data_IF_581991343170
#
_entry.id   IF_581991343170
#
_cell.length_a   1.000
_cell.length_b   1.000
_cell.length_c   1.000
_cell.angle_alpha   90.00
_cell.angle_beta   90.00
_cell.angle_gamma   90.00
#
_symmetry.space_group_name_H-M   'P 1'
#
loop_
_entity.id
_entity.type
_entity.pdbx_description
1 polymer ?
#
# COMPACT_ATOMS: atom_id res chain seq x y z
N UNK A 1 -66.73 48.44 23.78
CA UNK A 1 -65.36 48.52 23.66
C UNK A 1 -64.30 47.90 24.35
N UNK A 2 -64.44 46.49 23.96
CA UNK A 2 -63.83 44.92 24.67
C UNK A 2 -62.56 44.96 23.36
N UNK A 3 -61.57 44.93 24.34
CA UNK A 3 -60.22 44.74 23.11
C UNK A 3 -59.73 42.79 23.75
N UNK A 4 -59.85 42.42 22.82
CA UNK A 4 -59.14 40.72 22.82
C UNK A 4 -58.00 41.18 22.71
N UNK A 5 -57.14 40.89 24.11
CA UNK A 5 -55.34 40.37 23.83
C UNK A 5 -55.41 38.68 23.49
N UNK A 6 -54.62 38.78 22.64
CA UNK A 6 -54.18 37.10 22.00
C UNK A 6 -53.06 37.07 22.33
N UNK A 7 -52.61 36.19 23.02
CA UNK A 7 -51.69 35.41 24.20
C UNK A 7 -50.00 34.81 22.52
N UNK A 8 -49.25 35.15 22.50
CA UNK A 8 -48.66 34.87 21.81
C UNK A 8 -48.12 33.69 22.12
N UNK A 9 -47.58 32.72 21.64
CA UNK A 9 -47.23 31.61 21.33
C UNK A 9 -45.76 31.61 21.49
N UNK A 10 -44.92 31.47 22.48
CA UNK A 10 -43.41 31.70 22.18
C UNK A 10 -42.96 29.63 22.16
N UNK A 11 -42.69 28.95 20.81
CA UNK A 11 -42.38 27.88 20.15
C UNK A 11 -40.53 28.18 20.80
N UNK A 12 -40.26 27.35 21.80
CA UNK A 12 -38.77 27.36 22.25
C UNK A 12 -38.30 25.79 21.39
N UNK A 13 -37.56 26.02 20.42
CA UNK A 13 -37.27 25.10 19.37
C UNK A 13 -35.91 24.03 20.22
N UNK A 14 -36.06 23.16 21.12
CA UNK A 14 -34.92 22.50 21.66
C UNK A 14 -34.30 21.97 20.79
N UNK A 15 -32.80 22.76 20.13
CA UNK A 15 -32.00 21.64 19.19
C UNK A 15 -31.40 20.58 20.07
N UNK A 16 -31.64 19.43 19.96
CA UNK A 16 -30.92 18.48 20.43
C UNK A 16 -29.42 18.45 19.79
N UNK A 17 -29.08 18.76 20.83
CA UNK A 17 -27.18 18.28 20.41
C UNK A 17 -27.21 17.13 19.78
N UNK A 18 -26.93 16.20 18.98
CA UNK A 18 -26.33 15.03 18.66
C UNK A 18 -25.11 15.01 18.66
N UNK A 19 -25.02 14.17 19.75
CA UNK A 19 -23.54 13.54 20.49
C UNK A 19 -22.89 13.18 19.29
N UNK A 20 -22.04 14.17 18.86
CA UNK A 20 -20.68 14.36 18.05
C UNK A 20 -19.79 12.55 18.80
N UNK A 21 -19.85 11.53 18.22
CA UNK A 21 -19.02 10.69 18.82
C UNK A 21 -17.53 11.05 18.35
N UNK A 22 -16.84 10.65 19.20
CA UNK A 22 -15.32 11.06 19.23
C UNK A 22 -15.03 9.77 18.30
N UNK A 23 -14.78 10.48 16.88
CA UNK A 23 -13.79 8.93 15.92
C UNK A 23 -13.14 8.21 17.31
N UNK A 24 -13.06 7.12 17.23
CA UNK A 24 -12.29 6.42 17.66
C UNK A 24 -10.80 6.34 17.04
N UNK A 25 -9.61 6.96 17.82
CA UNK A 25 -8.73 6.85 17.27
C UNK A 25 -8.08 5.24 16.93
N UNK A 26 -7.95 5.29 15.68
CA UNK A 26 -6.99 4.15 15.11
C UNK A 26 -5.73 3.25 15.81
N UNK A 27 -5.98 2.06 16.44
CA UNK A 27 -5.45 1.28 16.65
C UNK A 27 -3.87 1.43 16.60
N UNK A 28 -2.75 1.37 17.15
CA UNK A 28 -1.50 1.60 16.78
C UNK A 28 -1.24 -0.20 15.80
N UNK A 29 -0.38 -0.15 15.38
CA UNK A 29 0.28 -1.28 14.29
C UNK A 29 1.23 -1.90 15.05
N UNK A 30 1.60 -3.04 15.26
CA UNK A 30 2.88 -4.14 15.62
C UNK A 30 3.04 -4.96 14.55
N UNK A 31 4.02 -5.47 14.91
CA UNK A 31 4.52 -6.70 14.03
C UNK A 31 3.99 -7.53 14.61
N UNK A 32 3.91 -8.76 13.87
CA UNK A 32 2.84 -9.88 14.40
C UNK A 32 4.12 -10.89 15.44
N UNK A 33 3.15 -11.96 15.78
CA UNK A 33 4.70 -12.51 16.63
C UNK A 33 5.19 -13.26 15.74
N UNK A 34 4.84 -14.08 14.70
CA UNK A 34 5.80 -14.82 13.49
C UNK A 34 6.69 -13.49 12.80
N UNK A 35 6.38 -12.89 12.85
CA UNK A 35 7.15 -11.50 12.23
C UNK A 35 7.33 -11.67 10.80
N UNK A 36 5.97 -12.12 10.04
CA UNK A 36 5.53 -12.07 8.97
C UNK A 36 4.35 -10.76 8.57
N UNK A 37 3.81 -10.50 9.34
CA UNK A 37 2.79 -9.33 9.08
C UNK A 37 2.73 -8.48 10.05
N UNK A 38 1.80 -7.79 9.85
CA UNK A 38 1.27 -6.70 10.69
C UNK A 38 0.27 -6.74 11.07
N UNK A 39 -0.31 -6.44 12.66
CA UNK A 39 -0.97 -6.84 13.60
C UNK A 39 -1.62 -5.53 14.04
N UNK A 40 -3.16 -4.86 15.15
CA UNK A 40 -3.19 -3.91 15.55
C UNK A 40 -2.77 -4.04 17.02
N UNK A 41 -2.38 -3.07 17.71
CA UNK A 41 -2.24 -3.56 18.85
C UNK A 41 -2.90 -4.57 19.82
N UNK A 42 -4.31 -5.02 19.76
CA UNK A 42 -4.96 -5.81 20.03
C UNK A 42 -5.12 -7.07 19.80
N UNK A 43 -3.50 -7.57 18.77
CA UNK A 43 -3.75 -8.32 18.22
C UNK A 43 -4.38 -8.98 16.26
N UNK A 44 -5.47 -8.49 16.45
CA UNK A 44 -6.50 -7.97 15.37
C UNK A 44 -5.39 -8.41 14.22
N UNK A 45 -5.77 -9.06 12.85
CA UNK A 45 -5.06 -8.72 11.70
C UNK A 45 -5.13 -7.76 10.44
N UNK A 46 -3.96 -6.74 10.13
CA UNK A 46 -4.22 -5.74 9.50
C UNK A 46 -3.52 -6.15 8.25
N UNK A 47 -4.60 -5.68 6.49
CA UNK A 47 -3.87 -5.89 5.61
C UNK A 47 -3.81 -4.74 5.16
N UNK A 48 -2.20 -4.44 4.74
CA UNK A 48 -2.12 -3.26 3.75
C UNK A 48 -2.60 -3.09 3.31
N UNK A 49 -3.32 -2.39 2.20
CA UNK A 49 -3.92 -2.35 0.74
C UNK A 49 -3.53 -0.89 0.68
N UNK A 50 -2.00 -0.62 0.10
CA UNK A 50 -1.71 1.17 0.07
C UNK A 50 -2.40 1.75 -1.09
N UNK A 51 -2.32 3.22 -1.34
CA UNK A 51 -2.00 3.99 -2.28
C UNK A 51 -1.67 5.14 -2.10
N UNK A 52 -0.69 5.86 -3.68
CA UNK A 52 0.17 6.51 -3.14
C UNK A 52 -0.40 8.08 -3.99
N UNK A 53 -0.06 9.14 -3.12
CA UNK A 53 -0.28 9.76 -3.12
C UNK A 53 0.55 10.76 -2.92
N UNK A 54 1.66 11.21 -3.16
CA UNK A 54 3.24 11.85 -2.40
C UNK A 54 2.77 13.42 -2.26
N UNK A 55 1.87 13.78 -3.42
CA UNK A 55 1.78 15.13 -3.09
C UNK A 55 0.26 16.14 -2.16
N UNK A 56 -0.29 14.62 -1.93
CA UNK A 56 -1.34 14.80 -0.96
C UNK A 56 -1.34 16.36 -0.04
N UNK A 57 -0.41 16.68 0.35
CA UNK A 57 -0.19 17.71 1.58
C UNK A 57 0.20 18.80 0.91
N UNK A 58 0.72 18.84 -0.40
CA UNK A 58 1.08 19.80 -0.72
C UNK A 58 0.50 20.72 -1.74
N UNK A 59 -0.48 19.67 -2.51
CA UNK A 59 -1.03 20.05 -3.77
C UNK A 59 -2.87 20.15 -3.54
N UNK A 60 -3.29 19.14 -2.69
CA UNK A 60 -4.56 19.46 -2.40
C UNK A 60 -5.16 20.28 -1.21
N UNK A 61 -6.47 21.29 -1.73
CA UNK A 61 -7.06 21.41 -0.87
C UNK A 61 -7.88 20.16 0.16
N UNK A 62 -8.29 21.10 1.35
CA UNK A 62 -9.13 19.92 2.26
C UNK A 62 -10.46 19.50 1.63
N UNK A 63 -11.23 20.00 0.64
CA UNK A 63 -12.13 19.49 -0.44
C UNK A 63 -11.66 17.99 -0.84
N UNK A 64 -10.35 18.41 -2.08
CA UNK A 64 -10.21 17.70 -2.43
C UNK A 64 -9.30 16.13 -2.33
N UNK A 65 -8.53 16.49 -1.04
CA UNK A 65 -8.19 15.43 -0.03
C UNK A 65 -9.35 14.23 0.73
N UNK A 66 -10.44 15.16 0.67
CA UNK A 66 -11.51 14.65 1.19
C UNK A 66 -12.16 13.84 0.24
N UNK A 67 -12.37 14.22 -0.73
CA UNK A 67 -12.69 12.93 -2.06
C UNK A 67 -11.59 12.30 -2.18
N UNK A 68 -10.72 12.48 -2.60
CA UNK A 68 -9.83 11.25 -2.56
C UNK A 68 -9.64 10.33 -1.70
N UNK A 69 -9.93 10.89 -0.13
CA UNK A 69 -9.33 9.57 0.92
C UNK A 69 -10.82 9.02 1.13
N UNK A 70 -11.90 9.68 0.82
CA UNK A 70 -13.49 9.19 0.56
C UNK A 70 -13.59 7.75 -0.17
N UNK A 71 -13.10 8.24 -1.45
CA UNK A 71 -12.81 7.16 -2.25
C UNK A 71 -12.00 6.13 -2.30
N UNK A 72 -10.90 6.16 -1.78
CA UNK A 72 -9.86 5.30 -1.16
C UNK A 72 -10.49 4.22 0.03
N UNK A 73 -11.16 4.84 0.72
CA UNK A 73 -12.04 4.18 1.80
C UNK A 73 -12.88 3.20 1.30
N UNK A 74 -14.03 4.17 -0.02
CA UNK A 74 -14.75 3.17 -0.37
C UNK A 74 -14.37 1.85 -1.42
N UNK A 75 -13.26 2.09 -1.75
CA UNK A 75 -12.55 0.80 -2.01
C UNK A 75 -11.60 -0.14 -1.05
N UNK A 76 -12.11 0.23 0.06
CA UNK A 76 -11.32 -0.54 1.11
C UNK A 76 -9.37 -0.14 1.12
N UNK A 77 -9.09 0.58 1.25
CA UNK A 77 -8.05 0.73 1.03
C UNK A 77 -7.45 0.96 2.46
N UNK A 78 -6.75 0.70 2.74
CA UNK A 78 -6.22 0.86 4.54
C UNK A 78 -4.92 1.55 4.71
N UNK A 79 -4.16 2.20 3.53
CA UNK A 79 -2.88 3.01 3.75
C UNK A 79 -2.86 3.85 2.80
N UNK A 80 -2.63 5.49 3.13
CA UNK A 80 -1.99 6.18 2.09
C UNK A 80 -0.99 6.81 1.80
N UNK A 81 0.04 6.56 1.61
CA UNK A 81 1.27 6.86 1.49
C UNK A 81 1.40 8.51 0.90
N UNK A 82 1.86 9.16 1.64
CA UNK A 82 1.87 10.91 1.59
C UNK A 82 3.55 11.83 2.21
N UNK A 83 4.10 12.81 1.29
CA UNK A 83 4.72 12.98 1.69
C UNK A 83 5.03 14.82 2.27
N UNK A 84 5.53 14.78 3.89
CA UNK A 84 5.49 16.24 4.13
C UNK A 84 6.14 17.10 3.67
N UNK A 85 7.55 17.00 3.30
CA UNK A 85 8.35 17.84 2.89
C UNK A 85 8.03 17.06 0.97
N UNK A 86 7.60 18.06 0.28
CA UNK A 86 7.02 16.78 -1.14
C UNK A 86 8.50 17.33 -1.81
N UNK A 87 8.77 16.52 -3.22
CA UNK A 87 9.44 16.41 -4.05
C UNK A 87 9.45 17.52 -4.93
N UNK A 88 10.53 18.18 -5.91
CA UNK A 88 10.02 18.87 -6.75
C UNK A 88 10.08 20.31 -6.10
N UNK A 89 9.28 20.90 -6.35
CA UNK A 89 8.71 22.44 -5.63
C UNK A 89 8.68 22.65 -4.02
N UNK A 90 8.53 21.41 -3.84
CA UNK A 90 7.81 20.91 -1.90
C UNK A 90 8.07 22.00 -1.22
N UNK A 91 9.43 22.78 -1.38
CA UNK A 91 10.13 23.93 -0.34
C UNK A 91 10.02 25.36 -0.85
N UNK A 92 9.74 25.41 -1.93
CA UNK A 92 9.40 26.92 -2.77
C UNK A 92 8.29 27.11 -3.18
N UNK A 93 6.98 26.45 -3.73
CA UNK A 93 5.97 26.34 -3.81
C UNK A 93 5.30 26.68 -2.71
N UNK A 94 4.07 26.98 -2.02
CA UNK A 94 3.22 27.21 -0.92
C UNK A 94 2.93 26.11 -1.78
N UNK A 95 1.66 25.28 -0.34
CA UNK A 95 0.51 24.47 -0.38
C UNK A 95 -0.79 25.01 -0.62
N UNK A 96 -1.65 24.42 -0.87
CA UNK A 96 -2.95 25.00 -1.70
C UNK A 96 -3.72 26.29 -0.62
N UNK A 97 -3.27 26.81 0.44
CA UNK A 97 -3.33 27.83 1.56
C UNK A 97 -2.62 28.77 1.56
N UNK A 98 -1.03 28.52 0.79
CA UNK A 98 -0.30 29.90 0.76
C UNK A 98 1.16 29.41 1.72
N UNK A 99 1.30 28.61 2.56
CA UNK A 99 2.29 27.76 3.48
C UNK A 99 2.57 26.93 2.82
N UNK A 100 4.49 27.79 3.01
CA UNK A 100 5.85 26.70 2.72
C UNK A 100 5.70 25.76 4.06
N UNK A 101 5.85 24.77 4.14
CA UNK A 101 6.22 23.63 4.92
C UNK A 101 7.07 24.12 5.99
N UNK A 102 8.43 24.82 5.48
CA UNK A 102 9.69 25.78 6.63
C UNK A 102 10.00 26.08 6.47
N UNK A 103 10.61 27.22 7.49
CA UNK A 103 11.62 28.41 6.96
C UNK A 103 12.59 28.50 6.76
N UNK A 104 13.29 28.97 5.87
CA UNK A 104 14.55 29.39 5.38
C UNK A 104 14.86 28.29 4.86
N UNK A 105 13.93 27.21 4.38
CA UNK A 105 14.67 25.74 4.51
C UNK A 105 15.39 25.16 5.09
N UNK A 106 14.94 25.29 6.83
CA UNK A 106 15.94 24.71 7.74
C UNK A 106 14.80 23.74 8.56
N UNK A 107 14.81 22.83 8.61
CA UNK A 107 14.21 21.49 8.97
C UNK A 107 13.70 21.66 10.76
N UNK A 108 14.53 22.61 11.02
CA UNK A 108 14.23 22.56 12.35
C UNK A 108 13.58 23.51 12.76
N UNK A 109 12.60 24.79 12.00
CA UNK A 109 11.69 25.29 12.05
C UNK A 109 10.28 25.26 10.87
N UNK A 110 9.94 23.73 11.29
CA UNK A 110 8.34 23.87 10.64
C UNK A 110 7.54 25.06 10.98
N UNK A 111 6.53 24.93 9.60
CA UNK A 111 5.50 26.25 9.33
C UNK A 111 4.46 25.40 10.17
N UNK A 112 3.87 26.22 11.79
CA UNK A 112 2.60 25.04 11.97
C UNK A 112 1.64 25.31 11.53
N UNK A 113 1.13 26.66 10.43
CA UNK A 113 0.33 26.69 9.39
C UNK A 113 0.00 25.68 8.24
N UNK A 114 1.12 24.95 7.71
CA UNK A 114 1.69 24.03 6.92
C UNK A 114 0.84 22.99 7.25
N UNK A 115 1.40 22.58 8.28
CA UNK A 115 1.18 20.92 9.43
C UNK A 115 0.09 21.24 9.96
N UNK A 116 -0.54 22.45 10.27
CA UNK A 116 -2.22 22.09 10.71
C UNK A 116 -3.07 21.69 9.28
N UNK A 117 -2.11 21.99 8.14
CA UNK A 117 -3.58 21.27 7.08
C UNK A 117 -3.06 19.90 6.77
N UNK A 118 -1.87 19.57 7.14
CA UNK A 118 -1.01 18.03 7.46
C UNK A 118 -1.83 17.49 8.39
N UNK A 119 -2.17 17.89 9.41
CA UNK A 119 -3.24 17.41 10.56
C UNK A 119 -4.51 17.23 10.40
N UNK A 120 -5.13 17.94 9.59
CA UNK A 120 -6.17 17.89 8.89
C UNK A 120 -6.44 16.74 8.36
N UNK A 121 -5.77 16.88 6.94
CA UNK A 121 -5.61 15.38 6.28
C UNK A 121 -5.16 13.92 7.29
N UNK A 122 -4.89 13.90 8.21
CA UNK A 122 -4.35 12.91 8.54
C UNK A 122 -5.62 12.48 9.37
N UNK A 123 -6.26 13.24 9.99
CA UNK A 123 -7.29 13.24 11.24
C UNK A 123 -8.64 12.68 10.25
N UNK A 124 -8.79 13.54 8.97
CA UNK A 124 -9.67 12.90 8.05
C UNK A 124 -9.63 11.56 7.69
N UNK A 125 -8.27 11.08 7.10
CA UNK A 125 -8.07 9.88 6.76
C UNK A 125 -8.31 8.70 7.80
N UNK A 126 -7.27 8.86 9.15
CA UNK A 126 -7.98 8.25 10.51
C UNK A 126 -9.32 7.98 10.86
N UNK A 127 -10.49 9.11 10.25
CA UNK A 127 -11.92 9.08 10.34
C UNK A 127 -12.33 8.23 9.60
N UNK A 128 -11.91 8.04 8.53
CA UNK A 128 -11.89 7.03 7.24
C UNK A 128 -11.99 5.46 7.74
N UNK A 129 -11.33 5.24 8.68
CA UNK A 129 -10.46 3.78 9.16
C UNK A 129 -9.09 4.12 8.25
N UNK A 130 -8.37 4.99 7.31
CA UNK A 130 -7.25 4.88 7.08
C UNK A 130 -6.16 5.28 7.64
N UNK A 131 -4.91 4.71 7.53
CA UNK A 131 -3.61 5.18 8.19
C UNK A 131 -2.76 6.00 6.95
N UNK A 132 -2.43 6.93 7.65
CA UNK A 132 -1.07 7.51 6.58
C UNK A 132 0.33 7.33 6.42
N UNK A 133 0.70 6.84 5.54
CA UNK A 133 2.18 6.35 5.63
C UNK A 133 2.58 7.93 5.46
N UNK A 134 3.12 8.14 6.63
CA UNK A 134 3.82 9.41 6.42
C UNK A 134 5.16 9.48 6.06
N UNK A 135 6.04 10.24 4.90
CA UNK A 135 6.95 10.46 4.93
C UNK A 135 7.24 11.36 5.31
N UNK A 136 8.25 11.99 6.40
CA UNK A 136 8.67 13.01 7.00
C UNK A 136 9.29 13.67 5.50
N UNK A 137 10.18 13.68 4.78
CA UNK A 137 10.32 14.35 3.14
C UNK A 137 10.75 13.16 2.15
N UNK A 138 10.90 13.78 1.19
CA UNK A 138 11.51 13.18 0.04
C UNK A 138 12.71 13.10 0.12
N UNK A 139 13.32 11.88 -0.87
CA UNK A 139 14.90 11.75 -0.52
C UNK A 139 15.89 12.98 -1.27
N UNK A 140 14.94 13.55 -2.49
CA UNK A 140 15.98 14.44 -3.04
C UNK A 140 16.36 16.10 -1.74
N UNK A 141 15.85 16.04 -0.79
CA UNK A 141 16.37 16.60 0.64
C UNK A 141 17.60 16.44 1.70
N UNK A 142 17.77 14.87 1.48
CA UNK A 142 19.02 14.49 1.79
C UNK A 142 20.43 13.81 0.93
N UNK A 143 19.58 13.34 -0.68
CA UNK A 143 20.20 12.59 -1.23
C UNK A 143 20.15 13.82 -3.10
N UNK A 144 20.05 14.25 -3.25
CA UNK A 144 19.51 15.16 -4.48
C UNK A 144 19.19 14.62 -5.72
N UNK A 145 20.46 13.86 -5.99
CA UNK A 145 20.40 13.05 -7.38
C UNK A 145 19.93 13.48 -8.18
N UNK A 146 18.54 12.80 -9.11
CA UNK A 146 17.55 13.23 -9.98
C UNK A 146 16.85 14.27 -9.64
N UNK A 147 16.80 14.64 -8.56
CA UNK A 147 15.53 15.71 -7.67
C UNK A 147 15.85 16.87 -8.16
N UNK A 148 14.92 17.89 -7.64
CA UNK A 148 15.17 19.11 -7.66
C UNK A 148 15.88 19.83 -5.98
N UNK A 149 15.97 19.58 -5.05
CA UNK A 149 16.66 19.52 -4.06
C UNK A 149 16.09 20.57 -3.13
N UNK A 150 17.07 21.93 -2.46
CA UNK A 150 18.24 21.14 -2.21
C UNK A 150 18.37 20.20 -1.06
N UNK A 151 19.51 19.78 -0.89
CA UNK A 151 19.75 19.25 0.68
C UNK A 151 19.70 20.06 1.48
N UNK A 152 18.98 19.73 2.28
CA UNK A 152 18.89 20.16 3.84
C UNK A 152 19.34 19.92 5.00
N UNK A 153 19.24 18.12 5.00
CA UNK A 153 19.32 17.85 5.84
C UNK A 153 20.67 17.49 6.64
N UNK A 154 21.71 17.37 7.83
CA UNK A 154 22.39 16.59 8.49
C UNK A 154 21.62 15.75 9.49
N UNK A 155 22.79 15.09 9.86
CA UNK A 155 22.23 14.28 10.93
C UNK A 155 21.51 15.28 12.18
N UNK A 156 21.96 16.47 12.77
CA UNK A 156 21.79 16.95 13.80
C UNK A 156 20.30 17.47 13.74
N UNK A 157 19.89 18.01 12.26
CA UNK A 157 18.43 18.70 12.07
C UNK A 157 17.29 17.40 11.85
N UNK A 158 17.87 16.65 11.40
CA UNK A 158 17.21 15.59 10.77
C UNK A 158 16.67 14.67 12.35
N UNK A 159 17.51 14.84 13.05
CA UNK A 159 16.88 14.17 14.48
C UNK A 159 15.95 14.72 15.45
N UNK A 160 16.34 16.09 14.86
CA UNK A 160 15.87 17.55 15.87
C UNK A 160 13.92 17.45 14.58
N UNK A 161 14.11 16.99 13.46
CA UNK A 161 13.22 17.53 12.95
C UNK A 161 12.01 16.04 12.81
N UNK A 162 12.70 14.97 13.07
CA UNK A 162 12.16 13.87 13.84
C UNK A 162 11.58 13.67 14.91
N UNK A 163 11.99 14.17 15.78
CA UNK A 163 11.41 13.98 16.74
C UNK A 163 10.24 15.15 16.92
N UNK A 164 10.24 16.36 16.62
CA UNK A 164 8.93 16.87 16.60
C UNK A 164 8.23 16.20 16.04
N UNK A 165 8.29 15.93 14.72
CA UNK A 165 7.36 14.95 13.60
C UNK A 165 6.67 13.81 14.95
N UNK A 166 7.39 13.15 15.63
CA UNK A 166 7.18 11.87 16.36
C UNK A 166 6.13 12.54 17.43
N UNK A 167 6.23 13.57 18.21
CA UNK A 167 5.44 14.14 19.03
C UNK A 167 4.28 14.68 18.63
N UNK A 168 4.26 15.05 17.03
CA UNK A 168 3.29 15.89 16.86
C UNK A 168 1.84 14.97 16.42
N UNK A 169 2.61 13.62 15.97
CA UNK A 169 1.73 13.01 15.55
C UNK A 169 1.63 11.52 16.14
N UNK A 170 1.94 11.20 17.38
CA UNK A 170 2.14 10.41 18.55
C UNK A 170 0.76 9.38 18.60
N UNK A 171 -0.54 10.51 18.68
CA UNK A 171 -1.75 9.61 18.52
C UNK A 171 -2.34 9.44 16.96
N UNK A 172 -1.74 9.58 16.38
CA UNK A 172 -2.76 9.30 15.20
C UNK A 172 -2.15 8.11 14.68
N UNK A 173 -3.27 7.91 13.65
CA UNK A 173 -3.10 6.31 12.63
C UNK A 173 -1.97 6.41 11.71
N UNK A 174 -0.82 6.99 12.09
CA UNK A 174 0.21 6.69 10.96
C UNK A 174 0.97 5.62 11.19
N UNK A 175 2.11 5.00 10.08
CA UNK A 175 3.24 5.19 10.23
C UNK A 175 4.33 5.33 9.28
N UNK A 176 5.74 5.44 9.97
CA UNK A 176 6.31 6.21 8.94
C UNK A 176 7.44 5.23 8.16
N UNK A 177 7.49 5.85 7.11
CA UNK A 177 8.16 5.97 6.02
C UNK A 177 9.23 6.59 5.60
N UNK A 178 10.81 6.25 5.75
CA UNK A 178 12.02 7.23 5.68
C UNK A 178 12.00 6.82 4.21
N UNK A 179 13.23 8.19 3.44
CA UNK A 179 13.67 7.71 2.14
C UNK A 179 13.31 8.47 1.33
N UNK A 180 12.49 8.07 0.54
CA UNK A 180 11.58 8.53 -0.68
C UNK A 180 12.70 8.77 -1.92
N UNK A 181 12.65 7.38 -2.40
CA UNK A 181 13.36 7.27 -3.75
C UNK A 181 14.65 7.72 -4.25
N UNK A 182 15.32 7.19 -3.34
CA UNK A 182 16.63 7.76 -3.13
C UNK A 182 17.76 7.18 -2.50
N UNK A 183 18.85 6.14 -3.28
CA UNK A 183 20.16 4.86 -2.83
C UNK A 183 20.60 5.79 -1.95
N UNK A 184 20.89 5.19 -0.81
CA UNK A 184 22.13 5.22 0.34
C UNK A 184 23.25 5.10 -0.57
N UNK A 185 23.87 6.41 -1.08
CA UNK A 185 25.24 6.08 -1.22
C UNK A 185 26.96 6.51 -0.53
N UNK A 186 26.67 6.77 1.01
CA UNK A 186 27.53 6.92 1.40
C UNK A 186 26.82 7.01 3.09
N UNK A 187 28.17 7.22 4.16
CA UNK A 187 27.64 6.94 5.40
C UNK A 187 26.95 8.49 6.16
N UNK A 188 27.01 9.30 5.19
CA UNK A 188 26.23 10.38 5.91
C UNK A 188 24.60 10.53 5.59
N UNK A 189 24.43 9.42 4.44
CA UNK A 189 23.27 9.30 3.81
C UNK A 189 22.22 8.45 4.96
N UNK A 190 23.39 7.56 5.29
CA UNK A 190 22.85 6.45 6.40
C UNK A 190 22.66 7.67 7.77
N UNK A 191 23.23 7.92 7.94
CA UNK A 191 23.70 9.07 9.49
C UNK A 191 22.28 9.49 9.37
N UNK A 192 21.94 10.67 7.93
CA UNK A 192 20.26 11.55 8.48
C UNK A 192 19.76 10.48 8.82
N UNK A 193 19.24 9.26 7.95
CA UNK A 193 18.31 8.56 7.96
C UNK A 193 17.94 7.49 9.41
N UNK A 194 19.47 7.52 10.12
CA UNK A 194 19.26 6.59 11.49
C UNK A 194 18.97 7.98 12.53
N UNK A 195 19.88 9.31 12.35
CA UNK A 195 19.54 10.14 13.11
C UNK A 195 17.75 10.80 12.98
N UNK A 196 17.02 10.54 11.89
CA UNK A 196 15.35 10.90 11.59
C UNK A 196 14.84 9.78 12.50
N UNK A 197 15.61 8.33 12.00
CA UNK A 197 14.30 7.68 12.57
C UNK A 197 14.29 7.32 14.25
N UNK A 198 15.36 7.65 14.58
CA UNK A 198 15.84 7.79 16.06
C UNK A 198 15.10 8.98 16.58
N UNK A 199 15.00 10.02 15.89
CA UNK A 199 14.39 11.37 16.43
C UNK A 199 12.89 10.92 16.47
N UNK A 200 12.27 10.53 15.10
CA UNK A 200 10.73 9.90 15.15
C UNK A 200 10.56 9.03 16.57
N UNK A 201 11.29 8.05 16.99
CA UNK A 201 11.48 7.15 18.09
C UNK A 201 11.26 7.66 19.12
N UNK A 202 12.37 9.13 19.52
CA UNK A 202 11.60 9.84 20.82
C UNK A 202 10.65 10.63 20.56
N UNK A 203 10.68 10.82 19.79
CA UNK A 203 8.92 11.92 19.78
C UNK A 203 8.23 11.10 19.91
N UNK A 204 7.37 10.40 19.43
CA UNK A 204 6.53 9.17 19.88
C UNK A 204 6.57 8.22 20.56
N UNK A 205 7.71 7.78 21.44
CA UNK A 205 7.69 6.76 22.61
C UNK A 205 7.69 6.02 21.71
N UNK A 206 7.87 5.16 20.50
CA UNK A 206 7.81 3.83 19.88
C UNK A 206 6.85 3.84 19.52
N UNK A 207 5.46 5.00 19.36
CA UNK A 207 4.35 4.48 19.37
C UNK A 207 3.93 3.57 17.58
N UNK A 208 4.59 3.91 16.88
CA UNK A 208 4.32 3.50 15.45
C UNK A 208 5.36 2.91 14.57
N UNK A 209 5.18 1.82 13.88
CA UNK A 209 6.12 1.14 12.67
C UNK A 209 7.21 2.31 12.15
N UNK A 210 8.51 1.96 11.64
CA UNK A 210 8.83 2.87 10.70
C UNK A 210 9.53 1.66 9.95
N UNK A 211 9.67 2.28 8.71
CA UNK A 211 10.57 1.64 7.50
C UNK A 211 11.03 2.27 6.70
N UNK A 212 11.68 1.91 5.45
CA UNK A 212 12.49 2.65 4.24
C UNK A 212 11.96 2.63 2.94
N UNK A 213 11.48 3.84 2.39
CA UNK A 213 11.14 3.82 0.98
C UNK A 213 12.77 3.90 0.11
N UNK A 214 13.05 2.69 -0.90
CA UNK A 214 14.02 2.56 -1.93
C UNK A 214 13.95 3.34 -2.90
N UNK A 215 14.70 3.43 -3.49
CA UNK A 215 15.03 3.99 -5.06
C UNK A 215 14.43 2.62 -5.86
N UNK A 216 14.01 2.21 -7.01
CA UNK A 216 13.63 1.90 -8.11
C UNK A 216 14.76 0.50 -8.27
N UNK A 217 14.24 -1.11 -8.14
CA UNK A 217 14.78 -2.02 -7.77
C UNK A 217 15.07 -2.39 -6.76
N UNK A 218 15.06 -2.09 -5.79
CA UNK A 218 15.57 -2.35 -4.90
C UNK A 218 14.61 -2.55 -3.48
N UNK A 219 15.15 -2.40 -2.71
CA UNK A 219 14.29 -3.06 -0.82
C UNK A 219 15.53 -1.84 0.07
N UNK A 220 14.29 -1.94 1.24
CA UNK A 220 14.86 -1.51 2.57
C UNK A 220 15.87 -2.41 2.41
N UNK A 221 16.10 -3.92 2.69
CA UNK A 221 17.00 -4.74 3.17
C UNK A 221 18.54 -4.09 2.58
N UNK A 222 18.28 -3.61 1.65
CA UNK A 222 19.37 -3.86 0.76
C UNK A 222 20.70 -2.77 2.05
N UNK A 223 20.03 -1.67 2.53
CA UNK A 223 20.75 -1.19 3.23
C UNK A 223 20.94 -1.03 5.18
N UNK A 224 19.08 -1.25 5.32
CA UNK A 224 19.26 -1.40 6.38
C UNK A 224 18.50 -1.81 7.53
N UNK A 225 18.54 -3.19 6.55
CA UNK A 225 17.97 -4.54 7.09
C UNK A 225 18.09 -5.15 8.58
N UNK A 226 19.36 -4.79 8.89
CA UNK A 226 20.04 -5.44 11.11
C UNK A 226 19.48 -4.06 11.46
N UNK A 227 19.17 -3.31 11.04
CA UNK A 227 19.01 -1.91 11.81
C UNK A 227 17.69 -1.57 12.73
N UNK A 228 17.75 -1.36 14.10
CA UNK A 228 16.62 -2.08 15.27
C UNK A 228 15.26 -0.98 15.16
N UNK A 229 15.73 -0.02 14.42
CA UNK A 229 14.34 1.31 14.20
C UNK A 229 14.12 0.64 12.71
N UNK A 230 13.89 -0.67 12.37
CA UNK A 230 13.22 -0.80 10.72
C UNK A 230 12.52 -2.15 11.38
N UNK A 231 11.45 -2.07 11.04
CA UNK A 231 9.96 -2.42 11.57
C UNK A 231 9.93 -3.49 10.70
N UNK A 232 9.53 -3.29 9.52
CA UNK A 232 9.68 -4.26 8.21
C UNK A 232 10.30 -3.22 6.98
N UNK A 233 10.73 -4.66 6.04
CA UNK A 233 11.06 -3.94 4.72
C UNK A 233 10.02 -3.72 3.93
N UNK A 234 10.66 -2.42 3.24
CA UNK A 234 9.63 -2.18 2.21
C UNK A 234 10.82 -2.01 0.77
N UNK A 235 9.39 -2.24 -0.18
CA UNK A 235 10.28 -2.78 -1.79
C UNK A 235 9.90 -1.35 -2.99
N UNK A 236 10.74 -1.02 -3.77
CA UNK A 236 10.51 -0.69 -4.76
C UNK A 236 10.45 -1.12 -6.15
N UNK A 237 9.67 -2.12 -6.73
CA UNK A 237 9.77 -2.80 -7.36
C UNK A 237 9.92 -1.90 -9.08
N UNK A 238 9.20 -0.65 -9.47
CA UNK A 238 9.54 0.44 -10.43
C UNK A 238 8.45 -0.16 -11.45
N UNK A 239 8.36 0.72 -12.52
CA UNK A 239 7.62 1.34 -13.43
C UNK A 239 7.60 -0.02 -14.96
N UNK A 240 8.37 -1.44 -14.99
CA UNK A 240 8.04 -1.79 -15.97
C UNK A 240 7.18 -2.89 -15.73
N UNK A 241 6.28 -3.65 -16.84
CA UNK A 241 5.09 -5.04 -16.89
C UNK A 241 5.80 -6.42 -17.14
N UNK A 242 7.32 -5.65 -17.62
CA UNK A 242 8.01 -7.07 -17.97
C UNK A 242 8.99 -7.40 -16.76
N UNK A 243 8.62 -7.30 -15.68
CA UNK A 243 9.09 -8.00 -14.43
C UNK A 243 9.82 -9.33 -14.29
N UNK A 244 10.68 -9.64 -14.84
CA UNK A 244 11.43 -10.57 -14.31
C UNK A 244 12.40 -10.45 -12.92
N UNK A 245 11.66 -11.19 -11.83
CA UNK A 245 11.88 -10.65 -11.05
C UNK A 245 11.36 -10.36 -9.56
N UNK A 246 10.65 -9.65 -10.34
CA UNK A 246 9.37 -8.93 -9.00
C UNK A 246 9.29 -9.61 -7.55
N UNK A 247 8.76 -10.84 -7.81
CA UNK A 247 8.43 -12.18 -6.82
C UNK A 247 9.54 -12.69 -6.28
N UNK A 248 10.58 -12.86 -6.88
CA UNK A 248 12.17 -13.76 -6.47
C UNK A 248 12.11 -12.67 -5.69
N UNK A 249 12.73 -11.37 -5.91
CA UNK A 249 12.73 -9.81 -4.75
C UNK A 249 11.97 -10.34 -3.21
N UNK A 250 10.54 -10.80 -3.64
CA UNK A 250 9.99 -10.28 -2.36
C UNK A 250 10.27 -11.58 -1.60
N UNK A 251 10.51 -12.68 -2.24
CA UNK A 251 10.93 -13.93 -1.64
C UNK A 251 12.20 -13.80 -1.12
N UNK A 252 13.20 -12.91 -1.87
CA UNK A 252 14.64 -12.69 -1.28
C UNK A 252 14.63 -12.04 0.19
N UNK A 253 13.57 -10.82 0.45
CA UNK A 253 13.74 -10.10 1.38
C UNK A 253 12.80 -10.92 2.40
N UNK A 254 11.40 -12.08 1.98
CA UNK A 254 10.63 -13.10 2.71
C UNK A 254 11.70 -14.07 3.35
N UNK A 255 12.99 -13.90 2.86
CA UNK A 255 13.78 -15.53 3.20
C UNK A 255 14.74 -15.00 4.29
N UNK A 256 14.93 -13.32 4.48
CA UNK A 256 15.95 -13.09 5.35
C UNK A 256 16.09 -13.75 6.48
N UNK A 257 17.33 -13.35 7.45
CA UNK A 257 17.23 -12.99 8.69
C UNK A 257 17.36 -11.80 9.31
N UNK A 258 17.45 -11.10 10.58
CA UNK A 258 16.48 -11.57 11.11
C UNK A 258 15.05 -11.56 10.40
N UNK A 259 14.28 -12.03 10.34
CA UNK A 259 12.87 -12.54 9.99
C UNK A 259 12.33 -10.67 9.95
N UNK A 260 11.52 -10.03 9.15
CA UNK A 260 10.87 -8.68 8.95
C UNK A 260 9.58 -9.35 8.05
N UNK A 261 8.60 -8.66 8.24
CA UNK A 261 7.45 -8.66 7.29
C UNK A 261 7.74 -7.75 6.03
N UNK A 262 7.51 -7.98 4.73
CA UNK A 262 7.99 -7.95 4.01
C UNK A 262 6.72 -6.90 2.81
N UNK A 263 6.89 -5.77 2.34
CA UNK A 263 5.71 -5.38 1.48
C UNK A 263 5.86 -4.31 0.60
N UNK A 264 5.66 -4.18 -0.96
CA UNK A 264 5.86 -3.52 -1.97
C UNK A 264 5.35 -2.09 -1.86
N UNK A 265 5.99 -1.16 -1.68
CA UNK A 265 5.91 0.14 -1.33
C UNK A 265 5.14 1.45 -2.47
N UNK A 266 5.67 0.61 -3.64
CA UNK A 266 6.34 1.41 -4.97
C UNK A 266 6.05 0.39 -6.44
N UNK A 267 5.20 -0.47 -6.37
CA UNK A 267 4.86 -1.03 -7.65
C UNK A 267 4.85 -0.05 -9.35
N UNK A 268 4.72 -1.19 -10.37
CA UNK A 268 3.79 0.03 -11.17
C UNK A 268 2.88 0.38 -11.05
N UNK A 269 2.61 1.51 -11.22
CA UNK A 269 1.60 2.94 -11.19
C UNK A 269 0.48 2.39 -12.27
N UNK A 270 -0.31 2.61 -12.60
CA UNK A 270 -1.90 2.83 -13.30
C UNK A 270 -1.42 3.80 -14.47
N UNK A 271 -2.00 3.72 -16.01
CA UNK A 271 -1.30 5.64 -16.40
C UNK A 271 0.32 5.45 -16.57
N UNK A 272 1.06 4.62 -15.88
CA UNK A 272 2.59 5.29 -15.94
C UNK A 272 3.06 4.67 -17.11
N UNK A 273 4.17 5.80 -17.83
CA UNK A 273 4.90 5.28 -19.10
C UNK A 273 5.36 3.68 -19.27
N UNK A 274 5.07 3.04 -19.67
CA UNK A 274 6.00 1.72 -19.15
C UNK A 274 7.32 1.97 -19.32
N UNK A 275 7.72 2.03 -18.42
CA UNK A 275 9.80 1.98 -18.31
C UNK A 275 10.19 3.53 -18.59
N UNK A 276 8.86 4.18 -18.38
CA UNK A 276 9.59 5.82 -18.87
C UNK A 276 9.50 6.65 -20.42
N UNK A 277 8.65 5.00 -20.98
CA UNK A 277 9.12 5.26 -22.58
C UNK A 277 7.54 4.89 -23.38
N UNK A 278 6.49 5.75 -22.96
CA UNK A 278 5.20 6.11 -23.40
C UNK A 278 5.36 5.98 -25.18
N UNK A 279 6.47 6.49 -25.59
CA UNK A 279 6.11 6.50 -27.19
C UNK A 279 6.52 5.07 -27.59
N UNK A 280 7.51 4.63 -27.29
CA UNK A 280 7.97 3.18 -27.91
C UNK A 280 7.07 1.92 -26.60
N UNK A 281 6.42 1.97 -25.59
CA UNK A 281 5.90 1.29 -25.17
C UNK A 281 4.41 1.35 -24.18
N UNK A 282 4.37 2.48 -24.63
CA UNK A 282 2.79 2.43 -23.86
C UNK A 282 2.67 3.12 -22.66
N UNK A 283 1.93 2.76 -21.96
CA UNK A 283 0.83 3.03 -20.68
C UNK A 283 0.85 1.68 -20.08
N UNK A 284 1.15 1.66 -18.58
CA UNK A 284 0.54 0.82 -18.20
C UNK A 284 -1.18 0.78 -17.99
N UNK A 285 -1.91 -0.56 -17.60
CA UNK A 285 -3.59 -0.73 -17.92
C UNK A 285 -3.40 -1.56 -16.07
N UNK A 286 -5.35 -1.81 -16.24
CA UNK A 286 -5.66 -2.62 -15.07
C UNK A 286 -4.87 -3.78 -14.42
N UNK A 287 -4.33 -4.66 -15.44
CA UNK A 287 -3.93 -5.87 -15.36
C UNK A 287 -2.54 -5.56 -14.96
N UNK A 288 -1.78 -4.48 -15.51
CA UNK A 288 -0.07 -4.73 -15.18
C UNK A 288 0.32 -3.85 -13.61
N UNK A 289 -1.16 -3.31 -12.82
CA UNK A 289 -0.88 -2.93 -11.94
C UNK A 289 -1.05 -4.65 -11.04
N UNK A 290 -2.74 -5.20 -11.35
CA UNK A 290 -3.14 -5.80 -10.89
C UNK A 290 -2.35 -7.61 -10.38
N UNK A 291 -1.24 -7.45 -11.72
CA UNK A 291 -0.08 -8.55 -11.12
C UNK A 291 0.54 -8.70 -10.47
N UNK A 292 1.09 -7.59 -10.27
CA UNK A 292 2.01 -7.26 -8.99
C UNK A 292 1.56 -7.71 -7.30
N UNK A 293 0.08 -7.23 -7.41
CA UNK A 293 -0.48 -7.48 -5.95
C UNK A 293 -0.46 -8.81 -5.46
N UNK A 294 -1.11 -10.11 -6.53
CA UNK A 294 -0.84 -11.27 -6.48
C UNK A 294 0.22 -12.02 -6.68
N UNK A 295 1.44 -11.50 -6.89
CA UNK A 295 2.79 -11.80 -6.95
C UNK A 295 3.43 -11.62 -5.78
N UNK A 296 3.24 -10.37 -5.31
CA UNK A 296 3.43 -10.04 -4.11
C UNK A 296 3.15 -10.82 -2.89
N UNK A 297 2.18 -10.84 -2.71
CA UNK A 297 1.22 -11.77 -1.85
C UNK A 297 1.17 -13.21 -1.83
N UNK A 298 1.19 -13.36 -2.67
CA UNK A 298 1.67 -15.13 -2.84
C UNK A 298 2.94 -15.45 -2.68
N UNK A 299 4.52 -14.67 -2.76
CA UNK A 299 5.33 -14.44 -2.59
C UNK A 299 5.73 -14.38 -1.24
N UNK A 300 5.25 -13.89 -0.61
CA UNK A 300 5.02 -13.36 0.83
C UNK A 300 4.61 -12.12 1.37
N UNK A 301 4.76 -11.51 0.91
CA UNK A 301 4.39 -9.58 1.35
C UNK A 301 3.42 -9.92 2.12
N UNK A 302 2.86 -9.17 3.42
CA UNK A 302 1.81 -8.93 4.08
C UNK A 302 1.01 -8.02 3.44
N UNK A 303 1.09 -7.68 2.42
CA UNK A 303 0.00 -6.40 1.87
C UNK A 303 0.73 -5.47 0.39
N UNK A 304 -0.01 -4.60 -0.30
CA UNK A 304 0.75 -3.82 -1.35
C UNK A 304 0.26 -2.52 -1.51
N UNK A 305 0.85 -2.34 -2.48
CA UNK A 305 0.84 -0.68 -2.54
C UNK A 305 0.10 -0.51 -3.94
N UNK A 306 -1.00 0.21 -4.20
CA UNK A 306 -1.35 0.68 -5.91
C UNK A 306 -0.62 2.01 -5.90
N UNK A 307 -0.65 2.24 -7.09
CA UNK A 307 -0.43 3.38 -7.78
C UNK A 307 -1.38 4.26 -9.17
N UNK A 308 -1.62 5.46 -9.48
CA UNK A 308 -1.85 5.53 -10.60
C UNK A 308 -0.85 7.00 -10.71
N UNK A 309 -0.94 7.26 -12.24
CA UNK A 309 0.08 8.46 -12.56
C UNK A 309 -0.32 9.56 -12.49
N UNK A 310 -1.39 9.90 -12.44
CA UNK A 310 -1.97 11.32 -12.22
C UNK A 310 -2.13 11.40 -10.99
N UNK A 311 -2.51 10.30 -9.88
CA UNK A 311 -2.71 10.43 -8.59
C UNK A 311 -2.10 10.59 -8.12
N UNK A 312 -0.70 10.22 -8.19
CA UNK A 312 0.54 10.17 -7.29
C UNK A 312 0.66 11.88 -6.97
N UNK A 313 1.02 12.64 -8.48
CA UNK A 313 1.24 13.76 -8.51
C UNK A 313 -0.06 15.07 -8.31
N UNK A 314 -1.25 14.08 -8.67
CA UNK A 314 -2.14 15.06 -8.24
C UNK A 314 -2.42 16.12 -9.52
N UNK A 315 -2.14 15.35 -10.64
CA UNK A 315 -1.98 16.57 -11.47
C UNK A 315 -3.64 17.06 -11.77
N UNK A 316 -3.51 18.33 -12.53
CA UNK A 316 -4.31 19.04 -13.10
C UNK A 316 -3.84 19.86 -14.15
N UNK A 317 -4.81 19.97 -15.27
CA UNK A 317 -4.05 20.86 -16.50
C UNK A 317 -3.24 22.72 -15.94
N UNK A 318 -3.54 23.02 -14.87
CA UNK A 318 -2.77 23.96 -14.81
C UNK A 318 -1.48 23.78 -14.19
N UNK A 319 -1.15 22.68 -14.04
CA UNK A 319 -0.09 22.14 -13.66
C UNK A 319 0.92 21.50 -14.59
N UNK A 320 2.27 21.85 -14.79
CA UNK A 320 3.51 21.39 -15.09
C UNK A 320 3.38 20.01 -15.34
N UNK A 321 2.83 18.58 -16.25
CA UNK A 321 2.74 17.33 -16.45
C UNK A 321 3.67 16.54 -15.72
N UNK A 322 4.41 15.47 -15.11
CA UNK A 322 5.89 14.88 -15.07
C UNK A 322 5.30 13.76 -15.42
N UNK A 323 6.19 13.44 -16.69
CA UNK A 323 5.62 11.90 -16.97
C UNK A 323 4.39 11.86 -17.85
N UNK A 324 4.09 13.11 -18.40
CA UNK A 324 2.74 13.58 -19.77
C UNK A 324 1.63 12.54 -18.89
N UNK A 325 1.47 12.77 -17.63
CA UNK A 325 -0.35 11.76 -17.54
C UNK A 325 -1.40 12.23 -18.46
N UNK A 326 -1.70 11.11 -18.63
CA UNK A 326 -3.24 10.66 -19.82
C UNK A 326 -4.44 11.46 -19.28
N UNK A 327 -4.72 11.59 -18.00
CA UNK A 327 -5.99 12.51 -17.61
C UNK A 327 -5.99 13.44 -16.23
N UNK A 328 -6.90 14.52 -16.02
CA UNK A 328 -6.45 14.88 -14.69
C UNK A 328 -6.80 13.82 -13.75
N UNK A 329 -5.94 14.14 -12.02
CA UNK A 329 -6.52 13.37 -11.37
C UNK A 329 -8.01 13.13 -11.00
N UNK A 330 -8.75 14.18 -10.92
CA UNK A 330 -10.38 14.01 -10.66
C UNK A 330 -10.64 12.37 -11.31
N UNK A 331 -10.45 12.02 -12.97
CA UNK A 331 -10.56 11.39 -13.78
C UNK A 331 -9.75 10.13 -13.08
N UNK A 332 -8.74 9.89 -13.20
CA UNK A 332 -7.76 9.15 -12.88
C UNK A 332 -7.95 8.05 -11.45
N UNK A 333 -8.98 8.86 -10.87
CA UNK A 333 -9.04 8.23 -9.36
C UNK A 333 -9.80 7.07 -9.39
N UNK A 334 -10.73 7.60 -10.56
CA UNK A 334 -11.50 6.38 -10.78
C UNK A 334 -11.34 5.25 -11.78
N UNK A 335 -9.88 4.98 -12.36
CA UNK A 335 -9.37 3.65 -12.75
C UNK A 335 -9.38 2.78 -12.37
N UNK A 336 -9.99 1.42 -13.32
CA UNK A 336 -10.53 0.19 -12.70
C UNK A 336 -9.07 -0.86 -12.00
N UNK A 337 -7.70 -0.42 -11.67
CA UNK A 337 -7.36 -0.93 -11.57
C UNK A 337 -7.27 -0.37 -9.83
N UNK A 338 -7.49 0.60 -9.23
CA UNK A 338 -7.72 0.79 -8.31
C UNK A 338 -9.04 0.15 -7.55
N UNK A 339 -10.15 -0.40 -8.38
CA UNK A 339 -11.47 -0.97 -7.86
C UNK A 339 -11.03 -2.65 -7.83
N UNK A 340 -10.18 -3.15 -8.49
CA UNK A 340 -9.45 -4.37 -8.28
C UNK A 340 -8.73 -4.44 -7.30
N UNK A 341 -8.03 -3.79 -6.75
CA UNK A 341 -7.05 -4.07 -5.41
C UNK A 341 -7.68 -5.02 -4.60
N UNK A 342 -9.00 -4.05 -4.41
CA UNK A 342 -9.83 -4.76 -3.19
C UNK A 342 -10.38 -6.28 -3.12
N UNK A 343 -10.17 -6.47 -4.29
CA UNK A 343 -10.67 -8.28 -4.83
C UNK A 343 -9.12 -8.74 -4.10
N UNK A 344 -8.40 -8.83 -4.42
CA UNK A 344 -7.39 -8.68 -3.75
C UNK A 344 -7.22 -9.45 -2.29
N UNK A 345 -7.04 -7.95 -1.61
CA UNK A 345 -7.63 -7.97 -0.43
C UNK A 345 -8.69 -8.83 0.53
N UNK A 346 -10.01 -8.60 -0.15
CA UNK A 346 -11.10 -9.80 0.15
C UNK A 346 -10.70 -11.15 0.10
N UNK A 347 -9.89 -11.87 -1.29
CA UNK A 347 -9.62 -12.93 -1.30
C UNK A 347 -8.42 -13.48 0.08
N UNK A 348 -7.23 -12.73 0.24
CA UNK A 348 -6.74 -12.90 1.65
C UNK A 348 -7.54 -12.81 2.60
N UNK A 349 -8.50 -11.98 3.17
CA UNK A 349 -9.65 -12.26 4.45
C UNK A 349 -10.49 -12.99 4.73
N UNK A 350 -10.48 -13.93 3.42
CA UNK A 350 -11.68 -15.03 3.24
C UNK A 350 -11.23 -15.82 3.89
N UNK A 351 -9.70 -16.20 4.78
CA UNK A 351 -9.12 -17.58 4.99
C UNK A 351 -7.74 -16.55 5.92
N UNK A 352 -7.12 -17.54 6.79
CA UNK A 352 -7.11 -17.23 7.91
C UNK A 352 -5.30 -17.07 7.08
N UNK A 353 -4.88 -15.63 7.28
CA UNK A 353 -3.70 -15.17 6.36
C UNK A 353 -2.24 -14.96 7.30
N UNK A 354 -2.43 -14.62 8.61
CA UNK A 354 -1.47 -14.73 9.32
C UNK A 354 -0.66 -15.71 9.16
N UNK A 355 -1.06 -16.79 9.07
CA UNK A 355 -0.20 -18.25 8.91
C UNK A 355 0.38 -18.54 7.05
N UNK A 356 -0.05 -17.85 6.10
CA UNK A 356 0.00 -17.90 4.80
C UNK A 356 1.57 -17.60 4.58
N UNK A 357 2.11 -18.79 3.81
CA UNK A 357 3.39 -18.87 3.48
C UNK A 357 3.42 -19.10 2.26
N UNK A 358 4.65 -18.36 1.02
CA UNK A 358 4.56 -18.74 -0.06
C UNK A 358 4.80 -20.45 -0.05
N UNK A 359 4.31 -21.04 -1.10
CA UNK A 359 4.90 -22.48 -1.46
C UNK A 359 4.62 -22.50 -3.39
N UNK A 360 5.96 -22.43 -3.89
CA UNK A 360 5.76 -22.88 -4.99
C UNK A 360 5.85 -24.42 -5.67
N UNK A 361 5.85 -24.93 -4.75
CA UNK A 361 5.63 -26.72 -4.73
C UNK A 361 4.19 -27.07 -4.94
N UNK A 362 3.36 -26.32 -4.80
CA UNK A 362 1.68 -26.67 -5.03
C UNK A 362 1.65 -26.62 -6.35
N UNK A 363 2.79 -26.05 -7.35
CA UNK A 363 2.40 -25.83 -8.73
C UNK A 363 2.84 -26.90 -9.33
N UNK A 364 2.83 -27.67 -10.04
CA UNK A 364 3.44 -29.44 -10.64
C UNK A 364 4.07 -28.80 -11.74
N UNK A 365 3.51 -27.88 -13.24
CA UNK A 365 3.71 -27.83 -14.39
C UNK A 365 3.38 -26.05 -14.76
N UNK A 366 4.04 -25.67 -15.57
CA UNK A 366 3.95 -23.97 -15.66
C UNK A 366 4.92 -23.38 -15.11
N UNK A 367 5.80 -24.32 -14.89
CA UNK A 367 7.36 -22.62 -14.36
C UNK A 367 7.77 -21.70 -15.39
N UNK A 368 7.32 -20.43 -15.51
CA UNK A 368 7.74 -20.03 -16.99
C UNK A 368 9.10 -19.47 -16.23
N UNK A 369 10.34 -20.16 -17.01
CA UNK A 369 11.95 -19.51 -16.51
C UNK A 369 11.70 -17.56 -16.27
N UNK A 370 12.29 -17.50 -15.18
CA UNK A 370 12.57 -15.68 -15.21
C UNK A 370 13.68 -15.41 -15.81
N UNK A 371 14.75 -16.18 -16.24
CA UNK A 371 15.74 -15.86 -17.26
C UNK A 371 15.24 -15.31 -18.54
N UNK A 372 13.55 -15.43 -19.22
CA UNK A 372 13.77 -15.12 -20.37
C UNK A 372 13.17 -13.76 -20.36
N UNK A 373 13.59 -12.50 -20.96
CA UNK A 373 12.86 -11.62 -21.37
C UNK A 373 11.60 -11.23 -21.65
N UNK A 374 10.59 -10.54 -20.67
CA UNK A 374 8.83 -10.49 -20.78
C UNK A 374 8.27 -12.12 -20.52
N UNK A 375 8.90 -13.10 -20.30
CA UNK A 375 8.73 -14.52 -19.95
C UNK A 375 8.26 -14.34 -18.51
N UNK A 376 8.74 -13.70 -17.58
CA UNK A 376 8.18 -13.02 -16.30
C UNK A 376 6.54 -12.83 -15.49
N UNK A 377 6.36 -12.10 -16.99
CA UNK A 377 4.95 -11.39 -16.75
C UNK A 377 4.18 -13.09 -16.56
N UNK A 378 4.27 -13.76 -16.95
CA UNK A 378 3.53 -15.11 -17.21
C UNK A 378 3.88 -16.20 -15.94
N UNK A 379 4.49 -16.03 -14.86
CA UNK A 379 4.91 -16.77 -13.43
C UNK A 379 3.47 -17.72 -12.72
N UNK A 380 3.20 -17.98 -12.87
CA UNK A 380 2.69 -18.58 -11.73
C UNK A 380 2.83 -18.83 -10.37
N UNK A 381 2.61 -18.20 -9.52
CA UNK A 381 2.77 -18.13 -7.86
C UNK A 381 1.73 -18.72 -7.19
N UNK A 382 2.26 -19.36 -5.99
CA UNK A 382 1.53 -19.83 -5.20
C UNK A 382 1.92 -19.51 -3.51
N UNK A 383 0.31 -19.57 -3.01
CA UNK A 383 0.59 -19.82 -1.58
C UNK A 383 -0.41 -20.63 -0.91
N UNK A 384 -0.13 -21.40 0.51
CA UNK A 384 -0.87 -21.83 1.56
C UNK A 384 -0.49 -21.03 2.91
N UNK A 385 -1.18 -21.86 3.64
CA UNK A 385 -0.98 -21.49 5.22
C UNK A 385 -0.25 -22.74 5.90
N UNK A 386 0.52 -22.27 6.97
CA UNK A 386 1.37 -23.63 7.72
C UNK A 386 0.23 -24.75 7.95
N UNK A 387 -1.09 -24.73 8.48
CA UNK A 387 -1.74 -25.57 8.43
C UNK A 387 -2.34 -26.68 7.78
N UNK A 388 -1.91 -26.36 6.44
CA UNK A 388 -2.21 -26.93 5.07
C UNK A 388 -3.63 -26.94 4.71
N UNK A 389 -5.16 -25.87 5.33
CA UNK A 389 -6.13 -25.88 5.46
C UNK A 389 -6.62 -25.27 4.23
N UNK A 390 -5.86 -24.93 3.48
CA UNK A 390 -6.06 -23.86 1.99
C UNK A 390 -4.65 -23.99 1.20
N UNK A 391 -5.03 -23.42 0.02
CA UNK A 391 -3.85 -23.07 -1.08
C UNK A 391 -4.22 -22.09 -2.37
N UNK A 392 -3.05 -21.40 -2.67
CA UNK A 392 -3.78 -20.66 -3.70
C UNK A 392 -2.59 -20.53 -4.80
N UNK A 393 -3.53 -20.57 -6.22
CA UNK A 393 -2.71 -20.32 -7.43
C UNK A 393 -3.11 -19.27 -7.82
N UNK A 394 -2.05 -18.09 -8.33
CA UNK A 394 -2.43 -17.30 -9.10
C UNK A 394 -1.69 -17.47 -10.53
N UNK A 395 -2.96 -17.57 -11.56
CA UNK A 395 -2.67 -17.82 -13.06
C UNK A 395 -2.87 -16.16 -13.42
N UNK A 396 -1.67 -15.72 -13.95
CA UNK A 396 -1.39 -14.61 -14.86
C UNK A 396 -1.83 -14.72 -16.48
N UNK A 397 -1.96 -15.78 -17.19
CA UNK A 397 -2.52 -16.03 -18.43
C UNK A 397 -3.49 -16.89 -17.91
N UNK A 398 -5.01 -17.31 -18.49
CA UNK A 398 -5.62 -18.08 -18.70
C UNK A 398 -5.13 -19.40 -19.61
N UNK A 399 -4.56 -19.86 -18.86
CA UNK A 399 -3.80 -21.32 -19.45
C UNK A 399 -3.70 -22.64 -18.33
N UNK A 400 -4.40 -24.05 -18.77
CA UNK A 400 -4.18 -24.97 -17.77
C UNK A 400 -3.09 -24.78 -17.24
N UNK A 401 -2.88 -25.85 -15.91
CA UNK A 401 -1.97 -26.04 -15.51
C UNK A 401 -2.29 -27.09 -14.19
N UNK A 402 -1.01 -28.10 -13.79
CA UNK A 402 -1.45 -29.33 -12.94
C UNK A 402 -1.02 -28.51 -11.48
N UNK A 403 -1.48 -28.75 -10.63
CA UNK A 403 -1.36 -28.48 -9.08
C UNK A 403 -1.42 -30.21 -8.04
N UNK A 404 -0.48 -30.29 -7.65
CA UNK A 404 -0.53 -30.87 -6.44
C UNK A 404 -1.39 -30.90 -5.55
N UNK A 405 -2.38 -32.40 -5.62
CA UNK A 405 -2.78 -31.75 -4.37
C UNK A 405 -3.04 -31.91 -3.04
N UNK A 406 -2.21 -33.45 -2.78
CA UNK A 406 -1.92 -33.45 -1.27
C UNK A 406 -0.60 -32.53 -0.75
N UNK A 407 -0.90 -31.24 -1.48
CA UNK A 407 -0.38 -29.73 -0.47
C UNK A 407 -1.19 -29.64 0.53
N UNK A 408 -2.34 -29.64 0.45
CA UNK A 408 -3.36 -29.18 1.16
C UNK A 408 -3.96 -30.70 2.16
N UNK A 409 -3.90 -30.80 3.61
CA UNK A 409 -4.55 -31.44 4.62
C UNK A 409 -6.11 -31.90 4.13
N UNK A 410 -6.51 -33.13 5.27
CA UNK A 410 -8.27 -33.51 4.44
C UNK A 410 -8.45 -34.61 4.19
N UNK A 411 -9.01 -34.99 3.66
CA UNK A 411 -9.40 -36.08 2.61
C UNK A 411 -9.71 -35.68 1.25
N UNK A 412 -10.45 -34.63 0.91
CA UNK A 412 -11.28 -33.90 -0.30
C UNK A 412 -11.22 -32.59 -0.13
N UNK A 413 -10.98 -32.21 -1.16
CA UNK A 413 -10.00 -30.79 -1.70
C UNK A 413 -11.58 -30.31 -2.43
N UNK A 414 -12.13 -29.05 -1.81
CA UNK A 414 -12.83 -27.98 -2.55
C UNK A 414 -12.09 -27.25 -3.26
N UNK A 415 -12.83 -26.62 -4.25
CA UNK A 415 -11.65 -25.89 -5.51
C UNK A 415 -13.00 -25.07 -5.80
N UNK A 416 -12.15 -24.23 -6.44
CA UNK A 416 -13.01 -22.46 -6.82
C UNK A 416 -11.91 -21.87 -7.87
N UNK A 417 -12.37 -21.02 -8.64
CA UNK A 417 -12.11 -19.95 -9.43
C UNK A 417 -12.66 -18.82 -8.69
N UNK A 418 -11.37 -18.24 -8.49
CA UNK A 418 -11.52 -16.50 -7.66
C UNK A 418 -11.26 -15.44 -9.36
N UNK A 419 -12.04 -14.62 -9.73
CA UNK A 419 -11.83 -13.71 -10.63
C UNK A 419 -11.05 -12.53 -9.86
N UNK A 420 -9.99 -12.17 -10.18
CA UNK A 420 -9.11 -10.92 -9.49
C UNK A 420 -9.65 -9.50 -10.27
N UNK A 421 -10.63 -10.10 -11.36
CA UNK A 421 -11.14 -8.30 -11.96
C UNK A 421 -12.57 -7.94 -11.59
N UNK A 422 -13.23 -8.91 -11.00
CA UNK A 422 -14.59 -8.42 -10.35
C UNK A 422 -15.00 -8.99 -9.07
N UNK A 423 -13.67 -10.13 -8.35
CA UNK A 423 -14.10 -11.10 -7.16
C UNK A 423 -14.68 -11.46 -6.77
N UNK A 424 -15.44 -12.11 -7.84
CA UNK A 424 -16.06 -13.33 -8.21
C UNK A 424 -15.80 -14.36 -7.88
N UNK A 425 -16.61 -15.72 -7.24
CA UNK A 425 -15.93 -17.28 -7.03
C UNK A 425 -17.00 -17.79 -7.54
N UNK A 426 -16.68 -19.16 -8.17
CA UNK A 426 -17.54 -20.13 -8.64
C UNK A 426 -16.81 -21.71 -8.42
N UNK A 427 -17.55 -22.07 -7.83
CA UNK A 427 -17.30 -23.32 -7.57
C UNK A 427 -16.86 -24.56 -8.54
N UNK A 428 -15.90 -24.98 -8.84
CA UNK A 428 -15.25 -25.98 -9.29
C UNK A 428 -15.87 -27.32 -8.90
N UNK A 429 -15.50 -28.12 -7.95
CA UNK A 429 -16.53 -29.17 -7.03
C UNK A 429 -15.47 -29.74 -6.31
N UNK A 430 -15.67 -30.46 -6.04
CA UNK A 430 -15.06 -31.38 -4.64
C UNK A 430 -14.32 -32.32 -4.99
N UNK A 431 -13.01 -32.81 -4.86
CA UNK A 431 -12.01 -33.98 -5.42
C UNK A 431 -11.48 -34.82 -4.31
N UNK A 432 -11.03 -35.79 -4.40
CA UNK A 432 -9.87 -36.69 -3.63
C UNK A 432 -9.03 -35.94 -3.88
N UNK A 433 -7.93 -35.67 -2.29
CA UNK A 433 -6.87 -34.76 -1.59
C UNK A 433 -5.76 -36.06 -2.16
N UNK A 434 -5.52 -36.62 -3.41
CA UNK A 434 -4.38 -37.57 -3.73
C UNK A 434 -3.64 -37.16 -5.46
N UNK A 435 -2.75 -37.06 -5.41
CA UNK A 435 -1.81 -37.27 -6.87
C UNK A 435 -1.46 -35.58 -7.58
N UNK A 436 -1.65 -35.26 -8.56
CA UNK A 436 -2.06 -34.47 -9.11
C UNK A 436 -2.84 -33.96 -9.95
N UNK A 437 -3.40 -32.71 -10.26
CA UNK A 437 -4.89 -32.75 -11.13
C UNK A 437 -4.43 -31.13 -11.88
N UNK A 438 -5.10 -31.28 -13.40
CA UNK A 438 -5.36 -30.46 -14.33
C UNK A 438 -6.16 -29.14 -14.06
N UNK A 439 -6.18 -28.37 -13.87
CA UNK A 439 -7.06 -26.86 -14.06
C UNK A 439 -6.71 -26.19 -15.28
N UNK A 440 -8.18 -26.06 -15.73
CA UNK A 440 -8.57 -24.95 -17.04
C UNK A 440 -9.44 -24.02 -16.45
N UNK A 441 -8.19 -22.25 -16.20
CA UNK A 441 -9.47 -21.52 -15.98
C UNK A 441 -10.48 -21.28 -16.87
N UNK A 442 -11.66 -20.14 -16.96
CA UNK A 442 -12.58 -20.25 -17.29
C UNK A 442 -12.56 -19.47 -18.90
N UNK A 443 -11.87 -18.50 -18.68
CA UNK A 443 -11.31 -17.28 -20.16
C UNK A 443 -9.83 -17.57 -20.19
N UNK A 444 -9.44 -17.50 -21.57
CA UNK A 444 -7.97 -18.01 -21.96
C UNK A 444 -7.67 -16.40 -22.30
N UNK A 445 -6.45 -15.98 -22.21
CA UNK A 445 -5.78 -14.94 -22.47
C UNK A 445 -4.82 -13.72 -21.42
N UNK A 446 -3.84 -13.04 -22.08
CA UNK A 446 -2.86 -12.34 -21.52
C UNK A 446 -3.46 -11.50 -20.21
N UNK A 447 -4.69 -10.72 -20.18
CA UNK A 447 -5.65 -10.57 -19.19
C UNK A 447 -6.38 -10.87 -18.59
N UNK A 448 -6.48 -12.11 -19.03
CA UNK A 448 -7.76 -12.57 -18.49
C UNK A 448 -6.41 -14.06 -17.03
N UNK A 449 -6.56 -12.92 -15.80
CA UNK A 449 -5.71 -13.66 -15.26
C UNK A 449 -6.99 -14.30 -13.86
N UNK A 450 -6.54 -15.34 -13.00
CA UNK A 450 -7.35 -16.27 -12.57
C UNK A 450 -6.43 -16.42 -10.99
N UNK A 451 -7.03 -16.87 -9.97
CA UNK A 451 -6.65 -17.81 -8.76
C UNK A 451 -7.43 -18.92 -8.38
N UNK A 452 -6.91 -20.33 -8.59
CA UNK A 452 -7.30 -21.15 -8.26
C UNK A 452 -7.26 -21.42 -6.93
N UNK A 453 -8.46 -21.49 -6.22
CA UNK A 453 -8.33 -21.49 -4.86
C UNK A 453 -8.41 -22.72 -4.23
N UNK A 454 -7.95 -23.72 -3.63
CA UNK A 454 -8.12 -24.93 -2.94
C UNK A 454 -8.34 -24.82 -1.31
N UNK A 455 -9.40 -25.54 -0.92
CA UNK A 455 -9.60 -25.52 0.62
C UNK A 455 -9.84 -27.00 1.09
N UNK A 456 -9.39 -27.23 2.19
CA UNK A 456 -10.04 -28.30 2.77
C UNK A 456 -11.50 -28.36 3.28
N UNK A 457 -12.13 -29.40 2.34
CA UNK A 457 -13.63 -29.60 2.58
C UNK A 457 -14.03 -29.56 3.56
N UNK A 458 -13.43 -29.85 4.91
CA UNK A 458 -13.56 -29.95 6.02
C UNK A 458 -13.84 -28.64 6.76
N UNK A 459 -13.26 -27.54 6.31
CA UNK A 459 -12.81 -26.64 6.72
C UNK A 459 -14.39 -25.67 6.69
N UNK A 460 -15.21 -26.07 5.94
CA UNK A 460 -16.19 -25.06 5.15
C UNK A 460 -16.25 -23.85 4.47
N UNK A 461 -15.30 -23.44 4.14
CA UNK A 461 -14.61 -21.92 4.15
C UNK A 461 -15.80 -21.50 3.40
N UNK A 462 -15.79 -19.92 3.93
CA UNK A 462 -17.37 -19.18 2.33
C UNK A 462 -16.52 -19.33 1.25
N UNK A 463 -17.23 -18.68 0.28
CA UNK A 463 -16.38 -18.86 -0.69
C UNK A 463 -15.54 -17.74 -1.05
N UNK A 464 -14.55 -17.58 -2.16
CA UNK A 464 -13.32 -16.96 -1.92
C UNK A 464 -13.81 -15.55 -1.82
N UNK A 465 -13.34 -14.79 -0.80
CA UNK A 465 -13.74 -13.10 -1.40
C UNK A 465 -14.70 -12.79 -0.23
N UNK A 466 -15.36 -13.49 0.15
CA UNK A 466 -16.65 -13.52 1.28
C UNK A 466 -16.13 -13.40 2.58
N UNK A 467 -16.51 -12.09 3.35
CA UNK A 467 -16.20 -12.44 4.90
C UNK A 467 -16.86 -13.20 5.04
N UNK A 468 -15.96 -14.00 6.83
CA UNK A 468 -16.49 -14.86 7.32
C UNK A 468 -17.40 -14.32 8.61
#
# INVERSE_FOLDING_TARGET
MFRLISPALVVVALVAAVPQESASRLPHLKVSDNHRFLVTEDGRPFFWLGDTAWELFHRQTREDAGRYLANRAALRFTVVQAVALAEFDGLTAPNAYGHLPIRNNDPTQPNQEYFAHVDWIVARANALGIYIGLLPTWGDKWNKKWGAGPEIFTPENAATYGEWLGRRYKDAGIVWILGGDRPIENDRHKEIIRAMAHGLRRGDGGAHLITFHPPGNNGSSTWFHDEDWLDFNMRQNGHSPEFTGHYDRTQADYARSPIKPVVDGEPIYEDHPVSFDAKKLGHSIASDVRRPLYWDLFSGAFGHTYGNHAVWQFWTPDRAPINNPLMPWQQAVEEPGAAQMQYGRALIESRPFLTRVPDPTVIVTDRVPTSVPGEGRYRFVATRDTDATYAMVYAPVGRTFSVRMNAIAGARIKAWWFNPRNGTATAIGVFPNSGERAFTPPDRGETLDWVLVLDDESKRYPPPGARW
#
